data_IF_135746117677
#
_entry.id   IF_135746117677
#
_cell.length_a   1.000
_cell.length_b   1.000
_cell.length_c   1.000
_cell.angle_alpha   90.00
_cell.angle_beta   90.00
_cell.angle_gamma   90.00
#
_symmetry.space_group_name_H-M   'P 1'
#
loop_
_entity.id
_entity.type
_entity.pdbx_description
1 polymer ?
#
# COMPACT_ATOMS: atom_id res chain seq x y z
N UNK A 1 -8.27 -12.99 8.85
CA UNK A 1 -7.60 -11.97 9.37
C UNK A 1 -7.49 -11.08 8.19
N UNK A 2 -7.79 -9.44 8.35
CA UNK A 2 -8.35 -8.78 6.94
C UNK A 2 -7.38 -8.14 5.93
N UNK A 3 -5.81 -8.75 5.99
CA UNK A 3 -4.42 -8.73 5.75
C UNK A 3 -4.22 -9.40 4.57
N UNK A 4 -5.13 -10.99 4.96
CA UNK A 4 -5.13 -12.13 3.83
C UNK A 4 -5.68 -11.55 2.30
N UNK A 5 -6.89 -10.71 2.09
CA UNK A 5 -7.60 -10.08 0.81
C UNK A 5 -6.82 -9.01 0.35
N UNK A 6 -5.68 -8.00 1.27
CA UNK A 6 -5.20 -7.01 0.91
C UNK A 6 -3.94 -7.43 -0.11
N UNK A 7 -3.43 -8.75 0.37
CA UNK A 7 -2.03 -9.21 -0.18
C UNK A 7 -2.21 -9.14 -1.69
N UNK A 8 -2.90 -10.10 -2.15
CA UNK A 8 -3.45 -10.66 -3.59
C UNK A 8 -3.68 -9.20 -4.30
N UNK A 9 -4.67 -8.24 -3.89
CA UNK A 9 -4.94 -7.44 -4.69
C UNK A 9 -3.73 -6.08 -4.65
N UNK A 10 -2.89 -5.93 -3.63
CA UNK A 10 -1.66 -5.30 -3.57
C UNK A 10 -0.68 -5.69 -4.58
N UNK A 11 -0.66 -6.80 -4.69
CA UNK A 11 0.45 -7.09 -5.44
C UNK A 11 0.41 -7.22 -7.05
N UNK A 12 -1.00 -7.63 -7.52
CA UNK A 12 -1.99 -7.28 -9.05
C UNK A 12 -1.37 -5.64 -9.04
N UNK A 13 -2.38 -5.50 -8.26
CA UNK A 13 -1.95 -3.75 -8.67
C UNK A 13 -1.04 -2.82 -8.86
N UNK A 14 0.09 -3.46 -7.72
CA UNK A 14 1.40 -2.65 -7.74
C UNK A 14 2.07 -3.78 -9.16
N UNK A 15 2.34 -4.84 -9.46
CA UNK A 15 3.03 -5.21 -10.59
C UNK A 15 2.34 -4.34 -12.20
N UNK A 16 1.41 -4.32 -12.21
CA UNK A 16 0.53 -3.42 -13.20
C UNK A 16 0.97 -1.98 -13.06
N UNK A 17 0.85 -1.19 -11.94
CA UNK A 17 1.62 0.14 -11.54
C UNK A 17 3.24 -0.01 -12.02
N UNK A 18 4.07 -0.91 -11.58
CA UNK A 18 5.17 -1.32 -12.32
C UNK A 18 5.66 -1.20 -13.65
N UNK A 19 4.75 -1.78 -14.61
CA UNK A 19 5.10 -2.23 -15.69
C UNK A 19 4.17 -0.51 -16.49
N UNK A 20 3.57 -0.14 -16.24
CA UNK A 20 2.77 1.40 -16.58
C UNK A 20 3.65 2.29 -16.35
N UNK A 21 4.28 2.86 -15.19
CA UNK A 21 4.96 3.91 -14.32
C UNK A 21 6.20 3.58 -14.57
N UNK A 22 7.13 2.50 -14.62
CA UNK A 22 8.22 2.62 -14.32
C UNK A 22 8.89 2.49 -12.82
N UNK A 23 9.69 1.47 -12.81
CA UNK A 23 10.12 1.09 -11.26
C UNK A 23 10.33 2.22 -10.24
N UNK A 24 11.05 3.25 -10.54
CA UNK A 24 11.93 4.17 -9.91
C UNK A 24 10.65 5.11 -9.41
N UNK A 25 9.53 5.34 -10.06
CA UNK A 25 8.29 6.32 -9.63
C UNK A 25 7.47 5.48 -8.90
N UNK A 26 7.36 3.83 -9.24
CA UNK A 26 6.32 3.37 -7.96
C UNK A 26 6.99 3.18 -6.71
N UNK A 27 8.24 2.78 -6.61
CA UNK A 27 8.80 3.17 -5.54
C UNK A 27 9.01 4.38 -4.65
N UNK A 28 9.09 5.49 -5.45
CA UNK A 28 9.07 6.94 -4.96
C UNK A 28 6.95 6.94 -4.26
N UNK A 29 6.32 6.80 -5.24
CA UNK A 29 5.02 6.97 -4.83
C UNK A 29 4.35 5.28 -3.76
N UNK A 30 5.15 4.13 -3.75
CA UNK A 30 4.83 3.70 -2.55
C UNK A 30 5.01 4.17 -1.22
N UNK A 31 6.32 4.89 -1.07
CA UNK A 31 6.66 5.36 0.12
C UNK A 31 5.80 6.54 0.82
N UNK A 32 5.21 7.81 -0.88
CA UNK A 32 4.31 8.49 -0.17
C UNK A 32 3.30 7.66 0.21
N UNK A 33 2.65 6.81 -0.25
CA UNK A 33 1.29 6.11 -0.42
C UNK A 33 1.80 5.66 1.33
N UNK A 34 2.44 4.96 1.41
CA UNK A 34 3.04 4.47 3.33
C UNK A 34 3.05 5.84 4.14
N UNK A 35 3.36 6.42 3.62
CA UNK A 35 3.25 8.25 4.71
C UNK A 35 1.83 8.65 4.97
N UNK A 36 1.27 8.64 3.80
CA UNK A 36 -0.37 8.79 3.95
C UNK A 36 -0.89 8.09 4.80
N UNK A 37 -0.41 6.69 4.90
CA UNK A 37 -1.46 5.15 5.54
C UNK A 37 -1.28 5.29 6.44
N UNK A 38 -0.13 6.10 7.26
CA UNK A 38 0.07 6.24 8.67
C UNK A 38 -0.76 7.53 9.19
N UNK A 39 -0.56 8.49 8.30
CA UNK A 39 -1.24 10.13 8.64
C UNK A 39 -2.80 9.64 8.85
N UNK A 40 -3.23 8.91 8.19
CA UNK A 40 -4.47 7.97 8.56
C UNK A 40 -5.06 7.76 9.69
N UNK A 41 -3.82 6.61 9.71
CA UNK A 41 -3.83 5.82 10.94
C UNK A 41 -3.95 6.75 12.48
N UNK A 42 -3.01 7.63 12.51
CA UNK A 42 -2.79 8.54 13.38
C UNK A 42 -3.98 9.46 13.79
N UNK A 43 -4.69 9.77 12.52
CA UNK A 43 -6.00 10.68 12.93
C UNK A 43 -7.53 9.87 13.08
N UNK A 44 -6.73 8.50 13.43
CA UNK A 44 -7.81 7.60 13.23
C UNK A 44 -8.74 7.60 14.83
N UNK A 45 -10.11 8.10 15.00
CA UNK A 45 -10.75 8.53 15.85
C UNK A 45 -11.62 6.67 16.19
N UNK A 46 -11.95 6.43 15.37
CA UNK A 46 -12.79 5.03 15.57
C UNK A 46 -11.91 3.22 14.80
N UNK A 47 -12.07 2.28 15.24
CA UNK A 47 -11.39 1.21 15.34
C UNK A 47 -11.40 0.51 13.89
N UNK A 48 -12.66 0.62 12.86
CA UNK A 48 -12.71 0.93 11.88
C UNK A 48 -11.53 1.30 10.60
N UNK A 49 -11.33 2.58 10.86
CA UNK A 49 -10.58 3.47 10.42
C UNK A 49 -9.01 3.16 10.50
N UNK A 50 -8.72 2.71 11.35
CA UNK A 50 -7.14 2.01 11.88
C UNK A 50 -6.93 0.74 11.06
N UNK A 51 -8.78 -0.03 10.83
CA UNK A 51 -8.44 -1.09 9.66
C UNK A 51 -7.91 -0.99 9.11
N UNK A 52 -8.87 0.09 8.07
CA UNK A 52 -8.40 0.14 6.44
C UNK A 52 -7.48 1.02 6.49
N UNK A 53 -6.85 1.98 6.88
CA UNK A 53 -5.91 2.44 7.19
C UNK A 53 -4.35 1.64 7.48
N UNK A 54 -4.59 0.02 7.99
CA UNK A 54 -3.62 -1.17 7.95
C UNK A 54 -3.55 -2.00 6.34
N UNK A 55 -4.75 -1.95 5.72
CA UNK A 55 -5.01 -2.62 4.84
C UNK A 55 -4.89 -1.55 3.36
N UNK A 56 -4.62 -0.49 3.53
CA UNK A 56 -3.96 0.83 2.56
C UNK A 56 -2.33 0.42 2.64
N UNK A 57 -1.83 0.34 3.94
CA UNK A 57 -0.62 0.20 3.88
C UNK A 57 0.53 -1.24 3.53
N UNK A 58 -0.71 -2.06 3.89
CA UNK A 58 -0.43 -3.33 3.26
C UNK A 58 -0.07 -3.61 2.27
N UNK A 59 -0.94 -3.39 1.10
CA UNK A 59 -1.10 -2.71 -0.46
C UNK A 59 -0.06 -1.76 -0.77
N UNK A 60 0.35 -0.86 -0.42
CA UNK A 60 1.12 0.04 -0.21
C UNK A 60 2.29 -0.40 -0.11
N UNK A 61 2.90 -1.31 1.01
CA UNK A 61 4.26 -2.20 1.39
C UNK A 61 4.15 -3.43 -0.10
N UNK A 62 3.40 -3.75 -0.27
CA UNK A 62 3.43 -5.09 -1.26
C UNK A 62 3.86 -4.59 -2.40
N UNK A 63 3.01 -2.87 -3.34
CA UNK A 63 3.65 -2.38 -4.07
C UNK A 63 4.78 -1.80 -4.14
N UNK A 64 5.28 -1.68 -3.24
CA UNK A 64 6.82 -1.33 -2.92
C UNK A 64 7.78 -2.35 -3.24
N UNK A 65 7.69 -3.55 -2.70
CA UNK A 65 8.14 -4.77 -2.74
C UNK A 65 8.05 -5.52 -4.13
N UNK A 66 7.23 -5.70 -4.72
CA UNK A 66 7.11 -5.86 -6.33
C UNK A 66 7.92 -4.81 -7.30
N UNK A 67 7.99 -3.51 -6.71
CA UNK A 67 8.76 -2.99 -7.38
C UNK A 67 10.83 -2.77 -7.74
N UNK A 68 10.74 -3.68 -6.29
CA UNK A 68 12.11 -4.28 -5.82
C UNK A 68 12.37 -4.95 -6.32
N UNK A 69 11.66 -6.09 -6.59
CA UNK A 69 12.53 -7.66 -7.30
C UNK A 69 12.36 -7.05 -9.15
#
# INVERSE_FOLDING_TARGET
SMFSIAGPIGAVLGGLAVDIMGRKRIIIASHCCMFFGWLIITSAQNGDMIVIGRIMEGIARCVGATAST
#
